data_IF_719221771521
#
_entry.id   IF_719221771521
#
_cell.length_a   1.000
_cell.length_b   1.000
_cell.length_c   1.000
_cell.angle_alpha   90.00
_cell.angle_beta   90.00
_cell.angle_gamma   90.00
#
_symmetry.space_group_name_H-M   'P 1'
#
loop_
_entity.id
_entity.type
_entity.pdbx_description
1 polymer ?
#
# COMPACT_ATOMS: atom_id res chain seq x y z
N UNK A 1 -14.54 4.78 3.04
CA UNK A 1 -14.31 5.84 2.11
C UNK A 1 -14.09 5.82 0.47
N UNK A 2 -14.38 6.43 -0.30
CA UNK A 2 -14.02 6.65 -1.89
C UNK A 2 -12.89 7.22 -2.09
N UNK A 3 -11.27 7.15 -2.55
CA UNK A 3 -10.21 7.57 -3.18
C UNK A 3 -10.81 7.71 -4.60
N UNK A 4 -10.07 8.97 -4.95
CA UNK A 4 -10.70 9.40 -6.36
C UNK A 4 -9.58 10.33 -6.82
N UNK A 5 -9.37 10.27 -8.47
CA UNK A 5 -8.58 10.93 -8.90
C UNK A 5 -8.79 11.06 -10.35
N UNK A 6 -8.89 12.03 -11.43
CA UNK A 6 -8.54 12.24 -12.57
C UNK A 6 -7.43 12.69 -13.28
N UNK A 7 -6.23 12.73 -12.59
CA UNK A 7 -4.81 12.94 -12.78
C UNK A 7 -4.37 14.40 -12.32
N UNK A 8 -5.34 15.07 -11.60
CA UNK A 8 -5.13 16.68 -10.71
C UNK A 8 -5.65 15.95 -9.49
N UNK A 9 -4.65 15.30 -8.84
CA UNK A 9 -4.52 15.32 -7.39
C UNK A 9 -5.19 14.50 -7.43
N UNK A 10 -5.43 14.01 -5.43
CA UNK A 10 -5.66 12.59 -5.04
C UNK A 10 -6.89 13.29 -4.02
N UNK A 11 -8.03 12.59 -3.97
CA UNK A 11 -9.25 13.05 -2.60
C UNK A 11 -9.95 11.90 -2.48
N UNK A 12 -10.15 12.32 -0.94
CA UNK A 12 -10.78 11.26 -0.04
C UNK A 12 -12.51 11.43 0.11
N UNK A 13 -13.36 10.73 -0.04
CA UNK A 13 -14.71 11.66 0.06
C UNK A 13 -15.33 10.14 1.12
N UNK A 14 -15.92 10.85 1.63
CA UNK A 14 -16.63 10.01 3.11
C UNK A 14 -17.73 9.88 2.97
N UNK A 15 -18.58 8.34 3.23
CA UNK A 15 -20.07 8.02 2.65
C UNK A 15 -20.66 8.59 4.12
N UNK A 16 -21.19 9.26 3.98
CA UNK A 16 -22.49 9.61 4.95
C UNK A 16 -23.71 8.30 4.65
N UNK A 17 -23.80 7.88 5.39
CA UNK A 17 -25.17 6.38 5.59
C UNK A 17 -26.18 7.26 5.64
N UNK A 18 -26.53 8.53 6.42
CA UNK A 18 -27.54 9.14 7.02
C UNK A 18 -28.58 9.74 5.71
N UNK A 19 -27.95 9.94 4.50
CA UNK A 19 -28.00 10.79 3.25
C UNK A 19 -27.88 9.89 2.44
N UNK A 20 -26.74 9.01 2.41
CA UNK A 20 -26.40 8.30 1.16
C UNK A 20 -25.16 8.78 0.65
N UNK A 21 -24.73 9.96 0.94
CA UNK A 21 -24.20 10.83 0.17
C UNK A 21 -22.37 10.99 0.54
N UNK A 22 -21.70 10.81 -0.60
CA UNK A 22 -20.20 11.08 -0.38
C UNK A 22 -19.54 12.18 -0.47
N UNK A 23 -19.33 12.96 0.93
CA UNK A 23 -18.36 14.32 0.63
C UNK A 23 -17.45 14.45 0.79
N UNK A 24 -16.97 15.57 0.45
CA UNK A 24 -15.30 15.69 0.00
C UNK A 24 -14.49 15.71 1.64
N UNK A 25 -14.03 14.70 2.22
CA UNK A 25 -13.32 14.78 3.67
C UNK A 25 -11.53 14.82 3.86
N UNK A 26 -11.30 14.44 2.89
CA UNK A 26 -9.93 14.61 2.75
C UNK A 26 -9.34 15.34 1.06
N UNK A 27 -9.34 17.09 0.85
CA UNK A 27 -8.82 17.44 -0.48
C UNK A 27 -7.43 17.12 -0.39
N UNK A 28 -6.61 17.02 -1.93
CA UNK A 28 -5.69 16.69 -2.37
C UNK A 28 -4.83 16.25 -1.70
N UNK A 29 -5.12 14.59 -0.69
CA UNK A 29 -4.34 13.40 -0.58
C UNK A 29 -2.96 13.60 -0.72
N UNK A 30 -2.00 13.68 0.03
CA UNK A 30 -0.62 13.40 -0.72
C UNK A 30 0.07 12.20 0.60
N UNK A 31 1.04 11.26 -0.13
CA UNK A 31 1.76 10.50 0.81
C UNK A 31 2.28 10.91 1.43
N UNK A 32 2.65 10.70 2.78
CA UNK A 32 4.20 11.15 3.32
C UNK A 32 4.95 10.97 2.60
N UNK A 33 6.56 11.72 2.81
CA UNK A 33 7.62 11.52 1.81
C UNK A 33 8.50 10.12 2.57
N UNK A 34 7.91 9.68 3.83
CA UNK A 34 8.64 8.49 4.77
C UNK A 34 7.71 8.34 5.40
N UNK A 35 7.90 6.62 5.74
CA UNK A 35 7.44 6.03 6.72
C UNK A 35 8.08 4.83 7.33
N UNK A 36 7.43 4.84 8.29
CA UNK A 36 8.38 3.37 9.22
C UNK A 36 7.22 1.99 8.80
N UNK A 37 6.44 2.32 8.28
CA UNK A 37 5.48 0.71 8.03
C UNK A 37 5.98 -0.36 6.43
N UNK A 38 5.75 -1.34 6.32
CA UNK A 38 6.59 -2.24 5.35
C UNK A 38 5.44 -3.57 5.53
N UNK A 39 4.22 -3.62 4.31
CA UNK A 39 3.60 -4.32 4.44
C UNK A 39 3.80 -5.75 3.43
N UNK A 40 4.09 -6.35 3.61
CA UNK A 40 3.80 -7.92 2.58
C UNK A 40 3.58 -9.25 3.40
N UNK A 41 3.04 -10.14 2.78
CA UNK A 41 2.87 -11.45 3.59
C UNK A 41 4.28 -12.16 3.54
N UNK A 42 4.91 -12.16 4.70
CA UNK A 42 6.05 -12.96 5.17
C UNK A 42 5.71 -14.05 5.43
N UNK A 43 4.53 -15.07 4.92
CA UNK A 43 3.98 -16.70 4.62
C UNK A 43 4.44 -16.77 3.26
N UNK A 44 5.17 -16.37 2.25
CA UNK A 44 6.13 -16.50 1.50
C UNK A 44 7.29 -16.08 1.55
N UNK A 45 7.86 -15.87 2.66
CA UNK A 45 9.29 -15.54 2.79
C UNK A 45 10.19 -15.97 1.62
N UNK A 46 10.55 -17.42 2.13
CA UNK A 46 11.26 -18.14 1.18
C UNK A 46 11.03 -18.24 -0.64
N UNK A 47 10.06 -18.20 -0.62
CA UNK A 47 9.48 -17.79 -2.30
C UNK A 47 10.03 -16.57 -2.93
N UNK A 48 9.99 -15.73 -1.91
CA UNK A 48 10.83 -13.81 -2.44
C UNK A 48 12.19 -13.98 -3.20
N UNK A 49 11.85 -13.43 -3.93
CA UNK A 49 13.48 -12.92 -4.90
C UNK A 49 13.95 -12.42 -3.34
N UNK A 50 15.79 -12.26 -3.74
CA UNK A 50 16.97 -11.76 -3.01
C UNK A 50 16.67 -10.78 -2.68
N UNK A 51 16.61 -10.00 -3.14
CA UNK A 51 16.57 -8.11 -3.10
C UNK A 51 15.19 -7.92 -1.86
N UNK A 52 13.95 -8.64 -2.56
CA UNK A 52 12.62 -8.57 -1.27
C UNK A 52 13.50 -9.06 0.06
N UNK A 53 14.20 -10.03 -0.19
CA UNK A 53 13.96 -10.29 1.32
C UNK A 53 15.37 -10.06 2.04
N UNK A 54 16.39 -9.19 1.58
CA UNK A 54 17.07 -8.46 1.81
C UNK A 54 16.59 -7.15 2.12
N UNK A 55 15.28 -6.60 1.63
CA UNK A 55 14.47 -5.24 2.33
C UNK A 55 14.01 -5.71 3.57
N UNK A 56 13.11 -7.05 3.11
CA UNK A 56 12.45 -7.07 4.31
C UNK A 56 13.66 -6.92 5.94
N UNK A 57 14.66 -7.70 5.82
CA UNK A 57 16.05 -7.32 6.97
C UNK A 57 16.34 -6.71 7.17
N UNK A 58 16.83 -5.67 5.79
CA UNK A 58 16.73 -3.89 6.33
C UNK A 58 15.65 -3.34 6.86
N UNK A 59 14.65 -3.50 7.17
CA UNK A 59 13.38 -3.05 7.63
C UNK A 59 13.67 -3.55 9.33
N UNK A 60 14.37 -4.77 9.23
CA UNK A 60 13.62 -5.63 10.93
C UNK A 60 14.66 -5.18 11.41
N UNK A 61 15.77 -5.01 11.35
CA UNK A 61 17.05 -4.47 11.70
C UNK A 61 16.98 -3.38 12.98
N UNK A 62 17.90 -3.73 14.50
CA UNK A 62 17.89 -2.73 15.39
C UNK A 62 18.87 -1.18 15.22
N UNK A 63 18.16 -0.85 13.90
CA UNK A 63 19.23 0.37 13.59
C UNK A 63 19.06 1.61 13.09
N UNK A 64 19.18 3.21 13.53
CA UNK A 64 18.86 4.00 13.37
C UNK A 64 17.30 4.48 13.82
N UNK A 65 16.13 4.29 12.57
CA UNK A 65 14.81 4.74 12.76
C UNK A 65 14.16 3.07 12.34
N UNK A 66 14.88 2.44 12.51
CA UNK A 66 14.16 0.43 12.58
C UNK A 66 14.59 -0.06 13.62
N UNK A 67 13.82 -0.71 14.32
CA UNK A 67 13.02 -1.55 13.61
C UNK A 67 11.41 -1.03 12.81
N UNK A 68 11.18 -1.22 11.52
CA UNK A 68 9.91 -0.64 10.82
C UNK A 68 8.88 -1.58 11.18
N UNK A 69 7.50 -0.94 11.43
CA UNK A 69 6.37 -1.88 11.97
C UNK A 69 5.89 -2.68 10.63
N UNK A 70 5.92 -3.68 10.85
CA UNK A 70 5.19 -4.95 9.85
C UNK A 70 3.61 -4.68 10.12
N UNK A 71 3.04 -4.44 9.06
CA UNK A 71 1.67 -4.38 8.71
C UNK A 71 1.00 -5.45 7.35
N UNK A 72 0.15 -6.34 7.54
CA UNK A 72 -0.64 -6.99 6.68
C UNK A 72 -2.04 -7.35 7.21
N UNK A 73 -3.05 -6.57 6.28
CA UNK A 73 -4.45 -7.08 6.28
C UNK A 73 -4.79 -8.29 5.47
N UNK A 74 -3.91 -8.12 4.28
CA UNK A 74 -4.06 -9.22 3.16
C UNK A 74 -5.41 -8.65 2.38
N UNK A 75 -5.36 -7.21 2.48
CA UNK A 75 -6.33 -6.71 1.49
C UNK A 75 -5.75 -5.53 0.70
N UNK A 76 -5.78 -5.58 -0.58
CA UNK A 76 -5.08 -4.90 -1.23
C UNK A 76 -5.22 -3.14 -1.01
N UNK A 77 -6.96 -2.89 -0.96
CA UNK A 77 -7.43 -2.28 -0.64
C UNK A 77 -6.99 -1.50 0.73
N UNK A 78 -6.91 -2.48 1.96
CA UNK A 78 -6.95 -1.80 2.96
C UNK A 78 -5.69 -1.26 3.41
N UNK A 79 -4.62 -2.39 2.73
CA UNK A 79 -3.12 -2.22 3.27
C UNK A 79 -2.94 -0.73 2.35
N UNK A 80 -2.94 -0.80 0.97
CA UNK A 80 -2.67 0.40 0.38
C UNK A 80 -2.99 1.65 0.86
N UNK A 81 -4.79 1.41 1.46
CA UNK A 81 -5.04 3.20 1.85
C UNK A 81 -4.53 3.11 3.62
N UNK A 82 -4.18 2.52 3.84
CA UNK A 82 -3.26 3.00 5.46
C UNK A 82 -1.60 3.26 4.99
N UNK A 83 -1.58 2.53 3.92
CA UNK A 83 0.25 3.38 3.56
C UNK A 83 0.03 4.68 2.47
N UNK A 84 -1.59 4.91 2.21
CA UNK A 84 -1.42 6.66 1.34
C UNK A 84 -1.61 7.33 2.85
N UNK A 85 -2.17 6.78 4.04
CA UNK A 85 -2.57 8.03 5.22
C UNK A 85 -1.42 8.12 5.70
N UNK A 86 0.00 7.18 5.75
CA UNK A 86 0.90 6.62 7.18
C UNK A 86 1.99 6.75 6.66
N UNK A 87 1.88 6.81 5.51
CA UNK A 87 3.51 6.08 4.27
C UNK A 87 4.03 5.03 4.94
N UNK A 88 4.86 4.54 4.16
CA UNK A 88 5.70 3.49 4.16
C UNK A 88 5.27 2.68 3.06
N UNK A 89 5.65 1.46 3.02
CA UNK A 89 5.38 0.54 1.26
C UNK A 89 4.53 -0.87 1.39
N UNK A 90 4.03 -0.86 0.52
CA UNK A 90 3.77 -1.95 0.45
C UNK A 90 3.57 -2.87 -0.77
N UNK A 91 3.81 -4.15 -0.59
CA UNK A 91 4.67 -5.24 -1.47
C UNK A 91 3.72 -6.12 -1.68
N UNK A 92 3.78 -6.52 -2.87
CA UNK A 92 3.11 -7.82 -3.37
C UNK A 92 4.11 -8.44 -4.36
N UNK A 93 5.63 -8.59 -4.42
CA UNK A 93 6.46 -9.43 -5.29
C UNK A 93 5.85 -10.57 -5.84
N UNK A 94 6.69 -11.24 -7.11
CA UNK A 94 6.70 -12.02 -7.48
C UNK A 94 7.18 -12.94 -6.54
N UNK A 95 6.64 -14.45 -6.92
CA UNK A 95 7.02 -15.41 -5.78
C UNK A 95 7.67 -16.70 -7.06
N UNK A 96 8.66 -17.89 -6.38
CA UNK A 96 8.33 -19.07 -7.12
C UNK A 96 7.32 -19.65 -7.85
N UNK A 97 5.78 -19.19 -7.08
CA UNK A 97 4.54 -20.34 -7.28
C UNK A 97 3.74 -19.58 -7.83
N UNK A 98 4.72 -18.00 -8.09
CA UNK A 98 3.90 -16.84 -9.43
C UNK A 98 4.40 -15.84 -9.74
N UNK A 99 5.35 -16.07 -10.73
CA UNK A 99 6.49 -15.45 -11.45
C UNK A 99 6.03 -14.22 -12.03
N UNK A 100 5.00 -13.70 -12.67
CA UNK A 100 4.05 -12.54 -13.04
C UNK A 100 3.80 -11.74 -11.46
N UNK A 101 3.79 -11.84 -10.30
CA UNK A 101 2.63 -11.45 -9.58
C UNK A 101 1.71 -12.78 -9.10
N UNK A 102 0.38 -11.66 -8.47
CA UNK A 102 -0.61 -12.56 -8.04
C UNK A 102 -1.59 -11.43 -8.78
N UNK A 103 -1.43 -10.11 -8.38
CA UNK A 103 -2.41 -8.96 -8.54
C UNK A 103 -2.67 -8.80 -9.99
N UNK A 104 -3.74 -8.26 -10.40
CA UNK A 104 -4.23 -8.28 -11.63
C UNK A 104 -4.10 -6.78 -12.55
N UNK A 105 -3.35 -6.85 -13.48
CA UNK A 105 -2.61 -5.43 -13.70
C UNK A 105 -3.97 -4.55 -14.19
N UNK A 106 -4.99 -4.61 -14.67
CA UNK A 106 -5.15 -3.88 -15.56
C UNK A 106 -6.67 -3.15 -14.07
N UNK A 107 -7.02 -3.88 -13.55
CA UNK A 107 -7.78 -3.54 -12.41
C UNK A 107 -7.91 -3.66 -10.95
N UNK A 108 -6.15 -3.98 -10.18
CA UNK A 108 -5.76 -3.73 -9.15
C UNK A 108 -4.33 -3.42 -9.16
N UNK A 109 -3.33 -3.68 -10.29
CA UNK A 109 -2.28 -2.93 -9.82
C UNK A 109 -2.18 -1.31 -10.81
N UNK A 110 -2.52 -1.26 -12.08
CA UNK A 110 -2.92 -0.14 -13.05
C UNK A 110 -3.83 1.29 -12.13
N UNK A 111 -4.75 0.89 -11.43
CA UNK A 111 -5.75 1.98 -10.62
C UNK A 111 -4.71 2.01 -9.33
N UNK A 112 -4.51 0.99 -8.38
CA UNK A 112 -3.44 2.08 -7.48
C UNK A 112 -2.42 2.76 -7.70
N UNK A 113 -1.44 2.06 -8.69
CA UNK A 113 -0.50 2.96 -9.21
C UNK A 113 -1.09 4.51 -9.85
N UNK A 114 -1.86 4.29 -9.91
CA UNK A 114 -2.23 6.05 -10.53
C UNK A 114 -2.38 6.79 -9.43
N UNK A 115 -3.17 6.47 -8.95
CA UNK A 115 -3.60 6.62 -6.93
C UNK A 115 -2.39 7.33 -6.34
N UNK A 116 -1.09 6.67 -6.85
CA UNK A 116 0.17 6.78 -6.00
C UNK A 116 1.06 7.91 -6.44
N UNK A 117 0.75 7.85 -8.00
CA UNK A 117 2.31 9.03 -8.46
C UNK A 117 1.89 10.27 -8.42
#
# INVERSE_FOLDING_TARGET
>A
MLVYTTGNGVNGFTLDPSIGTYYLSHPNMKFPLDGNIYSINEGNYIKFPQGVKDYIKFCQKEEADRPYTSRYIGSLVADFHRNMIKGGVYMYPSTSQSPNGKLRLLYECNPIAFLTE
#
